data_IF_761386889116
#
_entry.id   IF_761386889116
#
_cell.length_a   1.000
_cell.length_b   1.000
_cell.length_c   1.000
_cell.angle_alpha   90.00
_cell.angle_beta   90.00
_cell.angle_gamma   90.00
#
_symmetry.space_group_name_H-M   'P 1'
#
loop_
_entity.id
_entity.type
_entity.pdbx_description
1 polymer ?
#
# COMPACT_ATOMS: atom_id res chain seq x y z
N UNK A 1 12.55 -18.22 -17.78
CA UNK A 1 12.02 -17.59 -19.40
C UNK A 1 10.73 -17.82 -19.12
N UNK A 2 10.37 -19.33 -18.95
CA UNK A 2 8.79 -19.35 -18.90
C UNK A 2 7.72 -18.82 -18.63
N UNK A 3 8.03 -18.82 -17.55
CA UNK A 3 7.64 -17.86 -16.36
C UNK A 3 6.99 -15.95 -16.64
N UNK A 4 8.00 -15.62 -17.02
CA UNK A 4 8.44 -14.55 -17.69
C UNK A 4 7.36 -14.50 -18.96
N UNK A 5 7.45 -15.23 -19.90
CA UNK A 5 6.34 -15.80 -21.21
C UNK A 5 4.82 -15.66 -20.97
N UNK A 6 4.70 -16.55 -19.87
CA UNK A 6 3.54 -16.53 -18.82
C UNK A 6 2.89 -15.21 -18.82
N UNK A 7 3.75 -14.67 -17.87
CA UNK A 7 3.26 -13.67 -17.34
C UNK A 7 3.02 -12.23 -18.20
N UNK A 8 4.04 -12.31 -19.37
CA UNK A 8 3.78 -11.28 -20.62
C UNK A 8 2.52 -11.72 -21.25
N UNK A 9 1.95 -13.00 -21.44
CA UNK A 9 0.62 -12.98 -22.35
C UNK A 9 -0.33 -12.91 -22.16
N UNK A 10 -0.19 -13.26 -19.96
CA UNK A 10 -1.47 -12.87 -19.26
C UNK A 10 -1.99 -11.29 -19.30
N UNK A 11 -1.09 -10.47 -19.09
CA UNK A 11 -1.09 -9.44 -19.01
C UNK A 11 -1.70 -8.53 -20.45
N UNK A 12 -1.02 -9.21 -21.80
CA UNK A 12 -1.63 -8.80 -22.75
C UNK A 12 -2.81 -9.19 -22.92
N UNK A 13 -3.29 -10.24 -22.59
CA UNK A 13 -4.43 -10.38 -22.55
C UNK A 13 -5.68 -9.47 -21.64
N UNK A 14 -4.91 -9.17 -20.76
CA UNK A 14 -5.88 -8.49 -19.64
C UNK A 14 -6.03 -7.12 -20.11
N UNK A 15 -4.91 -6.68 -21.03
CA UNK A 15 -4.83 -5.11 -21.72
C UNK A 15 -6.29 -4.98 -23.03
N UNK A 16 -5.72 -6.12 -23.84
CA UNK A 16 -6.91 -6.75 -24.68
C UNK A 16 -8.48 -6.52 -23.80
N UNK A 17 -8.84 -8.13 -23.12
CA UNK A 17 -9.73 -7.34 -22.61
C UNK A 17 -10.14 -6.53 -21.88
N UNK A 18 -9.46 -5.14 -21.26
CA UNK A 18 -10.02 -4.59 -20.90
C UNK A 18 -10.83 -3.36 -21.51
N UNK A 19 -9.67 -2.98 -22.79
CA UNK A 19 -9.91 -2.32 -23.74
C UNK A 19 -11.16 -2.46 -24.92
N UNK A 20 -11.10 -3.75 -24.90
CA UNK A 20 -12.73 -4.34 -25.39
C UNK A 20 -13.59 -4.09 -24.94
N UNK A 21 -13.25 -3.99 -23.80
CA UNK A 21 -14.60 -3.58 -22.45
C UNK A 21 -15.27 -2.41 -22.58
N UNK A 22 -13.93 -1.48 -22.62
CA UNK A 22 -14.14 -0.18 -22.51
C UNK A 22 -14.70 0.35 -23.73
N UNK A 23 -14.53 -0.05 -25.19
CA UNK A 23 -14.58 -0.05 -26.69
C UNK A 23 -16.39 -0.34 -26.20
N UNK A 24 -17.03 -1.58 -25.91
CA UNK A 24 -18.45 -1.60 -25.64
C UNK A 24 -19.20 -0.61 -25.10
N UNK A 25 -18.30 -0.26 -23.85
CA UNK A 25 -19.08 0.88 -22.54
C UNK A 25 -19.14 2.18 -23.51
N UNK A 26 -18.27 2.43 -23.85
CA UNK A 26 -18.40 3.85 -24.59
C UNK A 26 -19.60 3.99 -26.34
N UNK A 27 -19.44 2.85 -27.01
CA UNK A 27 -19.65 3.48 -28.64
C UNK A 27 -21.02 2.18 -28.16
N UNK A 28 -21.75 1.48 -27.31
CA UNK A 28 -22.57 0.56 -27.23
C UNK A 28 -23.68 0.94 -26.13
N UNK A 29 -23.05 0.59 -24.91
CA UNK A 29 -23.77 0.70 -23.56
C UNK A 29 -24.35 2.38 -23.22
N UNK A 30 -23.46 2.84 -22.94
CA UNK A 30 -23.95 4.88 -22.80
C UNK A 30 -24.86 5.16 -23.14
N UNK A 31 -24.15 5.13 -24.95
CA UNK A 31 -25.66 5.25 -26.07
C UNK A 31 -26.60 4.85 -25.92
N UNK A 32 -26.63 3.79 -25.46
CA UNK A 32 -28.22 2.33 -25.33
C UNK A 32 -27.90 1.97 -26.50
N UNK A 33 -26.95 1.82 -27.28
CA UNK A 33 -27.40 1.23 -28.81
C UNK A 33 -27.52 -0.37 -28.41
N UNK A 34 -28.53 -0.87 -29.24
CA UNK A 34 -28.74 -2.17 -29.23
C UNK A 34 -27.09 -2.85 -30.37
N UNK A 35 -26.85 -3.93 -30.44
CA UNK A 35 -25.82 -4.87 -31.09
C UNK A 35 -25.77 -4.52 -32.47
N UNK A 36 -27.39 -4.30 -33.09
CA UNK A 36 -27.50 -4.03 -34.56
C UNK A 36 -27.39 -3.00 -34.55
N UNK A 37 -27.77 -2.13 -33.87
CA UNK A 37 -27.70 -0.80 -34.14
C UNK A 37 -26.51 -0.34 -34.06
N UNK A 38 -25.39 -0.98 -33.19
CA UNK A 38 -23.57 -0.52 -33.02
C UNK A 38 -23.09 -0.93 -34.31
N UNK A 39 -23.19 -1.60 -35.28
CA UNK A 39 -22.93 -2.09 -36.75
C UNK A 39 -22.78 -1.08 -37.11
N UNK A 40 -23.44 -0.02 -38.05
CA UNK A 40 -23.86 1.24 -38.10
C UNK A 40 -22.60 2.66 -37.22
N UNK A 41 -22.39 2.25 -36.92
CA UNK A 41 -21.80 3.08 -35.81
C UNK A 41 -20.29 3.13 -35.33
N UNK A 42 -19.33 2.73 -36.06
CA UNK A 42 -18.03 2.31 -36.50
C UNK A 42 -17.23 3.84 -35.12
N UNK A 43 -16.65 3.20 -34.21
CA UNK A 43 -15.53 4.03 -33.22
C UNK A 43 -14.63 5.07 -33.95
N UNK A 44 -14.12 6.24 -33.56
CA UNK A 44 -13.10 6.71 -34.71
C UNK A 44 -11.53 5.80 -34.81
N UNK A 45 -10.91 5.58 -35.17
CA UNK A 45 -10.18 5.06 -35.55
C UNK A 45 -9.97 3.72 -35.67
N UNK A 46 -11.25 2.72 -36.11
CA UNK A 46 -11.22 1.99 -36.29
C UNK A 46 -11.68 1.15 -37.45
N UNK A 47 -11.26 0.19 -38.24
CA UNK A 47 -12.10 0.05 -38.99
C UNK A 47 -13.49 -0.77 -39.23
N UNK A 48 -13.78 -0.79 -40.05
CA UNK A 48 -15.52 -0.80 -40.40
C UNK A 48 -15.50 -2.84 -39.87
N UNK A 49 -14.24 -3.42 -40.84
CA UNK A 49 -14.14 -4.64 -40.68
C UNK A 49 -14.13 -5.40 -39.18
N UNK A 50 -13.29 -4.85 -38.74
CA UNK A 50 -12.48 -5.13 -37.09
C UNK A 50 -14.28 -4.95 -36.36
N UNK A 51 -14.81 -3.61 -36.25
CA UNK A 51 -16.10 -3.32 -35.72
C UNK A 51 -17.20 -4.26 -35.69
N UNK A 52 -17.37 -5.00 -37.01
CA UNK A 52 -18.14 -6.11 -37.59
C UNK A 52 -17.79 -7.25 -36.39
N UNK A 53 -16.57 -7.83 -37.48
CA UNK A 53 -16.13 -9.35 -35.93
C UNK A 53 -16.25 -8.88 -34.94
N UNK A 54 -15.75 -7.78 -34.01
CA UNK A 54 -16.07 -7.68 -32.79
C UNK A 54 -17.52 -7.81 -32.40
N UNK A 55 -18.40 -7.33 -32.80
CA UNK A 55 -19.90 -7.36 -33.06
C UNK A 55 -20.30 -8.41 -32.97
N UNK A 56 -20.23 -9.33 -33.90
CA UNK A 56 -20.59 -10.56 -34.26
C UNK A 56 -19.93 -11.70 -33.40
N UNK A 57 -18.62 -11.92 -33.69
CA UNK A 57 -17.91 -13.26 -32.99
C UNK A 57 -17.97 -13.00 -31.87
N UNK A 58 -17.39 -11.68 -30.54
CA UNK A 58 -17.02 -11.30 -29.45
C UNK A 58 -18.22 -11.20 -28.52
N UNK A 59 -18.92 -9.82 -28.99
CA UNK A 59 -19.93 -9.69 -28.40
C UNK A 59 -21.07 -10.14 -28.59
N UNK A 60 -21.51 -10.83 -29.27
CA UNK A 60 -22.65 -11.09 -29.25
C UNK A 60 -22.67 -12.97 -29.28
N UNK A 61 -21.57 -13.36 -29.18
CA UNK A 61 -21.23 -15.06 -29.01
C UNK A 61 -21.91 -14.96 -27.32
N UNK A 62 -22.22 -16.23 -27.06
CA UNK A 62 -22.75 -16.62 -25.80
C UNK A 62 -22.20 -16.74 -24.45
N UNK A 63 -20.74 -17.10 -24.31
CA UNK A 63 -19.82 -17.02 -23.11
C UNK A 63 -20.34 -15.73 -22.74
N UNK A 64 -19.89 -14.61 -23.09
CA UNK A 64 -20.62 -13.45 -22.15
C UNK A 64 -21.53 -13.01 -21.85
N UNK A 65 -23.02 -13.26 -22.64
CA UNK A 65 -23.90 -13.68 -22.07
C UNK A 65 -24.04 -14.15 -20.93
N UNK A 66 -23.64 -15.80 -20.84
CA UNK A 66 -24.02 -15.91 -19.21
C UNK A 66 -22.58 -15.81 -18.42
N UNK A 67 -21.39 -15.39 -18.39
CA UNK A 67 -21.04 -14.71 -17.53
C UNK A 67 -21.35 -13.02 -17.29
N UNK A 68 -21.89 -12.57 -17.92
CA UNK A 68 -22.79 -11.25 -17.51
C UNK A 68 -23.81 -12.20 -16.56
N UNK A 69 -24.86 -13.04 -16.98
CA UNK A 69 -25.90 -13.24 -16.39
C UNK A 69 -25.74 -13.54 -14.95
N UNK A 70 -24.25 -14.52 -14.73
CA UNK A 70 -23.70 -15.15 -13.89
C UNK A 70 -23.43 -14.08 -12.71
N UNK A 71 -22.79 -12.97 -13.12
CA UNK A 71 -22.28 -12.18 -12.17
C UNK A 71 -23.16 -11.01 -11.93
N UNK A 72 -24.35 -10.91 -12.83
CA UNK A 72 -25.74 -9.91 -12.54
C UNK A 72 -26.39 -10.16 -11.42
N UNK A 73 -26.59 -11.66 -11.39
CA UNK A 73 -26.99 -13.00 -10.51
C UNK A 73 -26.36 -12.49 -9.23
N UNK A 74 -24.99 -12.76 -9.01
CA UNK A 74 -24.37 -12.41 -8.26
C UNK A 74 -24.11 -10.94 -7.21
N UNK A 75 -24.43 -10.25 -8.15
CA UNK A 75 -24.46 -8.92 -7.81
C UNK A 75 -25.94 -8.75 -7.33
N UNK A 76 -27.12 -9.45 -7.68
CA UNK A 76 -28.63 -9.48 -7.44
C UNK A 76 -28.88 -10.17 -5.90
N UNK A 77 -27.51 -11.47 -5.48
CA UNK A 77 -27.74 -11.43 -4.47
C UNK A 77 -26.72 -11.03 -3.39
N UNK A 78 -25.56 -10.37 -3.68
CA UNK A 78 -25.07 -9.35 -3.18
C UNK A 78 -25.72 -8.64 -2.31
N UNK A 79 -26.87 -8.03 -2.40
CA UNK A 79 -27.79 -6.98 -2.61
C UNK A 79 -28.89 -7.14 -1.45
N UNK A 80 -29.03 -8.73 -1.53
CA UNK A 80 -30.16 -8.93 -0.36
C UNK A 80 -29.56 -9.86 0.91
N UNK A 81 -28.32 -10.60 0.84
CA UNK A 81 -27.59 -10.54 2.04
C UNK A 81 -26.43 -9.87 3.00
N UNK A 82 -25.96 -8.40 1.71
CA UNK A 82 -25.12 -7.48 2.52
C UNK A 82 -25.94 -6.13 2.58
N UNK A 83 -27.18 -6.09 3.11
CA UNK A 83 -27.69 -5.23 3.48
C UNK A 83 -26.82 -4.47 4.74
N UNK A 84 -25.71 -3.19 4.64
CA UNK A 84 -25.53 -2.63 6.04
C UNK A 84 -26.31 -2.70 7.42
N UNK A 85 -26.09 -3.66 7.92
CA UNK A 85 -26.87 -3.28 9.29
C UNK A 85 -26.31 -1.73 9.16
N UNK A 86 -28.01 -1.32 9.88
CA UNK A 86 -27.24 0.35 10.15
C UNK A 86 -25.90 0.45 10.56
N UNK A 87 -25.07 1.26 10.75
CA UNK A 87 -24.01 1.94 11.64
C UNK A 87 -22.36 1.46 10.97
N UNK A 88 -22.27 -0.09 9.80
CA UNK A 88 -21.37 -0.40 9.20
C UNK A 88 -20.83 0.30 7.95
N UNK A 89 -19.36 0.78 8.05
CA UNK A 89 -18.51 1.74 6.49
C UNK A 89 -18.82 0.68 5.86
N UNK A 90 -18.72 0.81 4.52
CA UNK A 90 -19.13 -0.01 3.28
C UNK A 90 -17.25 -0.50 3.48
N UNK A 91 -17.58 -1.97 3.29
CA UNK A 91 -15.93 -2.41 2.83
C UNK A 91 -15.22 -1.51 1.79
N UNK A 92 -15.25 -1.11 0.85
CA UNK A 92 -14.59 -0.02 0.00
C UNK A 92 -14.10 1.25 1.01
N UNK A 93 -14.89 1.64 2.03
CA UNK A 93 -14.06 2.66 2.79
C UNK A 93 -13.26 2.30 3.49
N UNK A 94 -13.88 1.00 4.33
CA UNK A 94 -12.25 0.45 5.12
C UNK A 94 -11.53 0.00 4.43
N UNK A 95 -11.07 -0.33 2.92
CA UNK A 95 -10.02 -0.65 2.70
C UNK A 95 -9.37 0.50 2.10
N UNK A 96 -10.25 1.27 1.85
CA UNK A 96 -9.65 2.48 1.69
C UNK A 96 -8.75 3.71 2.39
N UNK A 97 -9.72 3.51 3.50
CA UNK A 97 -9.45 4.00 4.50
C UNK A 97 -7.44 3.04 4.87
N UNK A 98 -7.47 2.17 4.90
CA UNK A 98 -6.77 0.88 4.94
C UNK A 98 -5.04 0.95 4.32
N UNK A 99 -5.68 1.44 2.88
CA UNK A 99 -4.45 0.98 2.04
C UNK A 99 -3.70 2.49 1.91
N UNK A 100 -4.78 3.67 1.47
CA UNK A 100 -4.45 4.58 0.93
C UNK A 100 -4.24 5.50 2.26
N UNK A 101 -4.59 5.63 3.20
CA UNK A 101 -3.52 6.36 4.50
C UNK A 101 -2.14 5.67 4.07
N UNK A 102 -1.71 4.47 4.42
CA UNK A 102 -0.75 4.05 4.58
C UNK A 102 0.39 4.78 3.36
N UNK A 103 -0.13 4.40 1.69
CA UNK A 103 0.72 4.75 0.86
C UNK A 103 0.22 6.02 0.46
N UNK A 104 -0.74 6.95 0.63
CA UNK A 104 -0.92 8.74 0.13
C UNK A 104 -1.08 9.39 1.52
N UNK A 105 0.40 9.78 1.64
CA UNK A 105 -0.16 11.14 2.97
C UNK A 105 -0.93 11.92 2.57
N UNK A 106 -1.81 12.11 1.53
CA UNK A 106 -2.81 13.12 0.88
C UNK A 106 -3.80 12.69 1.42
N UNK A 107 -4.99 13.56 2.03
CA UNK A 107 -6.14 13.72 2.69
C UNK A 107 -7.11 14.31 1.66
N UNK A 108 -6.74 14.54 0.36
CA UNK A 108 -7.95 14.74 -0.55
C UNK A 108 -8.55 13.57 -0.94
N UNK A 109 -9.73 13.46 -0.30
CA UNK A 109 -10.76 12.63 -0.76
C UNK A 109 -11.44 12.61 -1.81
N UNK A 110 -10.84 12.71 -3.04
CA UNK A 110 -11.18 13.43 -4.77
C UNK A 110 -10.23 12.91 -5.35
N UNK A 111 -10.52 11.75 -5.86
CA UNK A 111 -10.04 10.97 -7.17
C UNK A 111 -8.97 10.16 -6.80
N UNK A 112 -9.28 9.16 -5.79
CA UNK A 112 -8.58 7.69 -5.89
C UNK A 112 -9.62 7.23 -7.36
N UNK A 113 -9.43 7.25 -8.70
CA UNK A 113 -10.10 7.22 -9.41
C UNK A 113 -9.58 5.34 -9.15
N UNK A 114 -10.30 4.31 -9.04
CA UNK A 114 -10.15 3.52 -8.36
C UNK A 114 -10.11 2.49 -9.95
N UNK A 115 -9.09 2.03 -10.43
CA UNK A 115 -8.35 1.23 -11.45
C UNK A 115 -9.90 0.31 -12.01
N UNK A 116 -10.83 0.88 -12.69
CA UNK A 116 -11.54 0.36 -13.67
C UNK A 116 -11.03 -0.80 -14.30
N UNK A 117 -11.21 -2.12 -13.91
CA UNK A 117 -10.70 -2.91 -14.81
C UNK A 117 -10.71 -4.44 -14.47
N UNK A 118 -10.86 -4.50 -13.35
CA UNK A 118 -10.56 -5.65 -12.29
C UNK A 118 -9.50 -6.18 -11.79
N UNK A 119 -8.42 -5.41 -11.96
CA UNK A 119 -7.12 -5.06 -10.93
C UNK A 119 -7.56 -5.03 -9.34
N UNK A 120 -7.42 -6.99 -9.43
CA UNK A 120 -6.76 -7.09 -7.15
C UNK A 120 -6.32 -6.37 -6.88
N UNK A 121 -6.14 -6.73 -5.37
CA UNK A 121 -5.20 -6.25 -4.79
C UNK A 121 -3.30 -7.22 -4.76
N UNK A 122 -3.58 -8.01 -5.60
CA UNK A 122 -2.57 -9.11 -5.71
C UNK A 122 -1.78 -8.72 -7.08
N UNK A 123 -2.72 -8.23 -8.17
CA UNK A 123 -1.87 -7.74 -9.12
C UNK A 123 -1.15 -6.39 -9.33
N UNK A 124 -1.30 -5.36 -7.87
CA UNK A 124 -0.37 -4.23 -7.81
C UNK A 124 1.17 -5.18 -6.65
N UNK A 125 0.42 -5.75 -5.86
CA UNK A 125 1.29 -6.07 -4.99
C UNK A 125 1.97 -7.49 -5.39
N UNK A 126 2.34 -7.77 -6.25
CA UNK A 126 2.29 -9.50 -6.38
C UNK A 126 2.44 -10.65 -5.80
N UNK A 127 2.47 -11.70 -5.80
CA UNK A 127 1.66 -12.95 -5.47
C UNK A 127 1.60 -12.85 -3.90
N UNK A 128 0.72 -13.03 -3.41
CA UNK A 128 0.51 -13.22 -2.27
C UNK A 128 1.39 -13.87 -1.73
N UNK A 129 2.36 -13.86 -0.59
CA UNK A 129 3.54 -14.51 0.38
C UNK A 129 2.40 -15.38 1.03
N UNK A 130 2.54 -16.86 1.27
CA UNK A 130 2.06 -18.14 1.61
C UNK A 130 1.82 -17.63 2.92
N UNK A 131 0.74 -18.51 3.37
CA UNK A 131 1.30 -18.48 4.85
C UNK A 131 2.01 -18.72 5.64
N UNK A 132 3.09 -19.91 5.30
CA UNK A 132 3.90 -20.79 5.86
C UNK A 132 5.10 -19.51 5.66
N UNK A 133 4.94 -18.90 4.43
CA UNK A 133 6.97 -18.25 4.62
C UNK A 133 6.45 -16.66 5.86
N UNK A 134 4.96 -16.47 5.64
CA UNK A 134 4.76 -15.23 6.95
C UNK A 134 4.96 -16.00 8.22
N UNK A 135 4.32 -17.07 8.74
CA UNK A 135 4.61 -17.67 9.50
C UNK A 135 6.63 -17.64 10.03
N UNK A 136 7.46 -17.81 8.77
CA UNK A 136 8.83 -17.87 8.93
C UNK A 136 9.57 -16.67 8.98
N UNK A 137 8.88 -15.62 8.64
CA UNK A 137 9.39 -14.14 8.85
C UNK A 137 9.11 -13.67 9.95
N UNK A 138 7.63 -14.06 10.61
CA UNK A 138 7.33 -13.76 11.78
C UNK A 138 8.16 -14.16 12.96
N UNK A 139 8.54 -15.19 12.81
CA UNK A 139 9.55 -16.09 13.61
C UNK A 139 10.86 -15.68 13.92
N UNK A 140 11.37 -15.24 12.22
CA UNK A 140 12.62 -14.74 12.16
C UNK A 140 12.90 -13.09 12.74
N UNK A 141 11.97 -12.25 12.86
CA UNK A 141 11.74 -11.19 13.48
C UNK A 141 11.34 -11.27 14.87
N UNK A 142 10.54 -11.86 15.33
CA UNK A 142 10.68 -11.92 16.72
C UNK A 142 11.97 -12.37 17.11
N UNK A 143 12.81 -13.32 16.77
CA UNK A 143 14.14 -13.86 17.23
C UNK A 143 15.22 -12.69 17.20
N UNK A 144 15.28 -11.68 16.45
CA UNK A 144 15.72 -10.38 15.73
C UNK A 144 15.49 -9.57 17.01
N UNK A 145 14.05 -9.78 17.26
CA UNK A 145 13.62 -8.19 18.26
C UNK A 145 14.10 -8.58 19.76
N UNK A 146 14.31 -9.95 20.14
CA UNK A 146 14.32 -10.33 21.24
C UNK A 146 15.90 -10.26 21.54
N UNK A 147 16.62 -10.78 20.78
CA UNK A 147 17.83 -10.08 20.65
C UNK A 147 18.78 -8.86 20.91
N UNK A 148 17.73 -7.87 20.15
CA UNK A 148 17.78 -6.02 20.06
C UNK A 148 17.17 -5.77 21.75
N UNK A 149 16.37 -6.49 22.26
CA UNK A 149 15.91 -6.04 23.81
C UNK A 149 17.50 -5.99 24.64
N UNK A 150 18.01 -7.56 24.53
CA UNK A 150 18.91 -7.68 25.23
C UNK A 150 20.33 -7.00 25.44
N UNK A 151 20.53 -6.94 23.79
CA UNK A 151 21.70 -5.36 23.57
C UNK A 151 21.14 -4.06 24.00
N UNK A 152 19.96 -3.82 24.06
CA UNK A 152 19.54 -2.33 24.64
C UNK A 152 19.72 -2.75 26.41
N UNK A 153 19.31 -3.44 26.81
CA UNK A 153 19.21 -3.46 28.34
C UNK A 153 20.71 -3.58 29.08
N UNK A 154 21.80 -4.18 27.93
CA UNK A 154 23.35 -4.42 28.23
C UNK A 154 23.52 -3.24 28.03
N UNK A 155 23.14 -2.15 26.91
CA UNK A 155 23.90 -1.00 26.76
C UNK A 155 23.32 0.46 27.67
N UNK A 156 22.20 0.11 28.03
CA UNK A 156 21.49 0.80 29.31
C UNK A 156 22.53 0.79 30.49
N UNK A 157 22.75 -0.45 30.82
CA UNK A 157 23.81 -0.95 32.18
C UNK A 157 24.75 -0.35 32.21
N UNK A 158 25.45 -0.56 31.05
CA UNK A 158 26.69 0.17 30.53
C UNK A 158 26.77 1.58 30.78
N UNK A 159 26.06 2.20 29.86
CA UNK A 159 25.42 3.66 29.95
C UNK A 159 25.26 4.34 31.45
N UNK A 160 24.58 3.55 32.17
CA UNK A 160 24.50 3.94 33.75
C UNK A 160 25.71 3.63 34.57
N UNK A 161 26.50 2.84 34.22
CA UNK A 161 27.66 2.33 35.08
C UNK A 161 28.56 3.80 34.40
N UNK A 162 28.54 4.36 33.19
CA UNK A 162 29.57 5.28 32.78
C UNK A 162 28.65 6.51 33.19
N UNK A 163 27.92 6.72 33.09
CA UNK A 163 27.38 8.15 34.06
C UNK A 163 27.56 8.53 35.56
N UNK A 164 27.84 7.11 36.40
CA UNK A 164 27.91 7.08 37.22
C UNK A 164 29.45 7.30 38.00
N UNK A 165 30.13 6.76 36.73
CA UNK A 165 31.60 7.34 36.89
C UNK A 165 32.01 8.75 36.07
N UNK A 166 31.41 9.40 35.18
CA UNK A 166 31.57 10.71 35.01
C UNK A 166 31.27 11.63 36.08
N UNK A 167 29.65 11.31 36.66
CA UNK A 167 29.79 12.37 38.10
C UNK A 167 30.57 12.09 38.76
N UNK A 168 31.00 11.27 39.56
CA UNK A 168 31.78 10.99 40.44
C UNK A 168 33.57 11.52 40.05
N UNK A 169 34.22 11.63 38.86
CA UNK A 169 35.05 12.25 37.62
C UNK A 169 34.65 13.99 38.14
N UNK A 170 33.29 14.28 38.04
CA UNK A 170 33.21 15.73 37.86
C UNK A 170 33.25 16.18 38.97
N UNK A 171 32.66 15.59 40.31
CA UNK A 171 32.35 15.82 41.51
C UNK A 171 34.29 15.90 41.89
N UNK A 172 35.23 14.99 41.73
CA UNK A 172 36.48 15.42 42.35
C UNK A 172 37.00 16.95 41.26
N UNK A 173 36.55 16.79 40.31
CA UNK A 173 37.15 17.62 39.42
C UNK A 173 36.41 19.05 40.44
N UNK A 174 35.39 19.01 40.62
CA UNK A 174 34.98 20.44 41.54
C UNK A 174 35.68 20.37 42.61
N UNK A 175 36.12 19.75 43.22
CA UNK A 175 36.96 19.64 44.61
C UNK A 175 38.11 20.24 44.18
N UNK A 176 39.07 19.62 43.29
CA UNK A 176 39.98 20.36 42.50
C UNK A 176 40.06 21.70 41.85
N UNK A 177 39.27 22.14 41.30
CA UNK A 177 39.23 23.43 40.85
C UNK A 177 38.79 24.71 42.21
N UNK A 178 38.00 24.20 42.75
CA UNK A 178 37.40 24.69 44.17
C UNK A 178 38.86 25.15 45.26
N UNK A 179 40.01 23.85 45.24
CA UNK A 179 40.91 24.23 45.64
C UNK A 179 42.03 25.58 44.88
N UNK A 180 42.05 25.41 43.58
CA UNK A 180 43.07 26.05 42.70
C UNK A 180 42.51 27.65 43.17
N UNK A 181 41.03 27.70 42.66
CA UNK A 181 40.04 28.94 43.27
C UNK A 181 41.03 29.65 44.12
N UNK A 182 40.90 28.74 45.16
CA UNK A 182 41.56 29.40 46.78
C UNK A 182 42.73 29.59 46.82
N UNK A 183 44.00 28.86 46.42
CA UNK A 183 44.92 28.87 46.61
C UNK A 183 45.39 30.16 45.53
N UNK A 184 44.74 29.91 44.82
CA UNK A 184 45.42 31.25 43.54
C UNK A 184 44.58 33.02 43.48
N UNK A 185 43.37 32.76 44.12
CA UNK A 185 42.64 33.81 44.34
C UNK A 185 41.91 34.23 42.73
N UNK A 186 41.96 33.55 42.02
CA UNK A 186 41.09 33.21 41.09
C UNK A 186 39.37 32.92 40.43
N UNK A 187 38.58 33.42 39.76
CA UNK A 187 37.58 32.59 39.73
C UNK A 187 37.61 32.04 38.40
N UNK A 188 37.42 30.70 37.99
CA UNK A 188 37.52 29.86 37.07
C UNK A 188 36.13 30.13 36.41
N UNK A 189 35.61 30.14 35.07
CA UNK A 189 34.41 30.33 34.95
C UNK A 189 34.31 28.73 34.79
N UNK A 190 32.62 28.50 34.91
CA UNK A 190 32.03 26.74 34.77
C UNK A 190 31.40 27.17 33.29
N UNK A 191 31.91 25.82 32.02
CA UNK A 191 31.28 25.89 30.93
C UNK A 191 29.98 24.81 31.45
N UNK A 192 28.83 26.00 31.17
CA UNK A 192 27.84 25.54 31.16
C UNK A 192 27.52 24.60 29.23
N UNK A 193 27.53 23.47 30.07
CA UNK A 193 27.25 22.26 28.69
C UNK A 193 25.90 22.90 27.97
N UNK A 194 25.54 23.65 26.89
CA UNK A 194 24.72 24.34 26.34
C UNK A 194 23.78 22.71 25.01
N UNK A 195 23.33 21.65 26.27
CA UNK A 195 22.73 21.08 25.04
C UNK A 195 21.27 22.16 24.35
N UNK A 196 21.80 22.15 23.05
CA UNK A 196 20.67 22.27 22.32
C UNK A 196 20.93 21.87 21.01
N UNK A 197 21.30 20.87 21.15
CA UNK A 197 21.33 20.10 19.26
C UNK A 197 20.76 18.84 18.76
N UNK A 198 19.00 18.83 18.58
CA UNK A 198 18.30 18.28 17.89
C UNK A 198 19.28 18.05 16.96
N UNK A 199 19.33 16.55 16.32
CA UNK A 199 19.66 16.34 14.82
C UNK A 199 18.29 16.51 13.78
N UNK A 200 17.99 17.63 13.34
CA UNK A 200 17.02 17.26 12.37
C UNK A 200 17.38 16.47 10.81
#
# INVERSE_FOLDING_TARGET
MESYREHVLLHMYDLWTNWRSDLKRYNITKPKRTLRQALDHVPSGLQKVEWHWLITEIYSKDPHKKARAKNSANRANYKKERLHRIGSKPFRQVAWELVAQKVFKSKSRDSVVGYGGGVKAKDIIGPSCTRVELEVELNATRKKNEVLVDRVTIVETENESRRNRVEAVEAEMGKFKDWVSKQLNINIPSYANTKNGNPG
#
